data_IF_885610211296
#
_entry.id   IF_885610211296
#
_cell.length_a   1.000
_cell.length_b   1.000
_cell.length_c   1.000
_cell.angle_alpha   90.00
_cell.angle_beta   90.00
_cell.angle_gamma   90.00
#
_symmetry.space_group_name_H-M   'P 1'
#
loop_
_entity.id
_entity.type
_entity.pdbx_description
1 polymer ?
#
# COMPACT_ATOMS: atom_id res chain seq x y z
N UNK A 1 -11.51 -19.33 -10.54
CA UNK A 1 -10.26 -19.93 -11.11
C UNK A 1 -9.21 -20.45 -10.62
N UNK A 2 -8.97 -21.33 -11.35
CA UNK A 2 -7.65 -22.11 -11.55
C UNK A 2 -7.04 -21.58 -9.95
N UNK A 3 -6.26 -22.77 -9.33
CA UNK A 3 -5.51 -22.69 -8.27
C UNK A 3 -4.59 -22.21 -8.61
N UNK A 4 -3.55 -22.44 -10.47
CA UNK A 4 -2.80 -21.64 -10.82
C UNK A 4 -2.76 -20.46 -10.73
N UNK A 5 -4.46 -19.66 -11.52
CA UNK A 5 -4.44 -18.90 -11.00
C UNK A 5 -4.48 -17.60 -10.12
N UNK A 6 -5.30 -17.80 -8.81
CA UNK A 6 -4.86 -17.42 -7.82
C UNK A 6 -3.61 -17.48 -7.11
N UNK A 7 -2.64 -18.62 -7.25
CA UNK A 7 -1.33 -18.35 -7.15
C UNK A 7 -0.50 -17.29 -7.49
N UNK A 8 -0.63 -17.67 -8.70
CA UNK A 8 -0.45 -16.04 -9.67
C UNK A 8 -0.76 -14.74 -9.22
N UNK A 9 -1.87 -14.25 -9.10
CA UNK A 9 -2.43 -13.55 -8.46
C UNK A 9 -2.09 -13.27 -6.73
N UNK A 10 -1.91 -14.12 -6.10
CA UNK A 10 -1.39 -13.86 -4.85
C UNK A 10 0.10 -13.33 -4.77
N UNK A 11 1.01 -13.87 -5.49
CA UNK A 11 2.49 -13.34 -6.09
C UNK A 11 2.48 -11.99 -6.48
N UNK A 12 1.45 -11.73 -7.53
CA UNK A 12 1.43 -9.96 -8.07
C UNK A 12 0.57 -9.05 -6.79
N UNK A 13 -0.07 -9.20 -6.03
CA UNK A 13 -0.62 -8.94 -4.98
C UNK A 13 0.75 -8.21 -4.00
N UNK A 14 1.22 -9.71 -3.66
CA UNK A 14 2.31 -9.81 -2.45
C UNK A 14 3.36 -8.66 -3.48
N UNK A 15 3.73 -8.12 -4.61
CA UNK A 15 4.64 -7.67 -5.06
C UNK A 15 4.01 -6.17 -4.80
N UNK A 16 2.81 -5.82 -5.55
CA UNK A 16 2.28 -4.34 -5.03
C UNK A 16 1.97 -4.04 -3.98
N UNK A 17 1.92 -4.94 -3.21
CA UNK A 17 1.78 -4.89 -1.48
C UNK A 17 3.26 -3.98 -1.01
N UNK A 18 4.41 -4.69 -1.36
CA UNK A 18 5.63 -4.61 -0.86
C UNK A 18 6.16 -3.25 -1.69
N UNK A 19 5.73 -2.88 -2.91
CA UNK A 19 6.15 -1.34 -3.44
C UNK A 19 5.19 -0.37 -2.96
N UNK A 20 3.77 -0.64 -2.62
CA UNK A 20 3.46 0.59 -1.88
C UNK A 20 3.73 1.16 -0.35
N UNK A 21 4.81 -0.05 0.55
CA UNK A 21 5.03 -0.07 1.27
C UNK A 21 6.05 0.70 1.50
N UNK A 22 7.22 0.19 0.73
CA UNK A 22 8.54 1.13 0.44
C UNK A 22 8.27 2.61 -0.26
N UNK A 23 7.30 2.76 -1.14
CA UNK A 23 7.05 4.26 -1.53
C UNK A 23 5.82 5.23 -0.40
N UNK A 24 5.43 4.42 0.60
CA UNK A 24 4.80 5.02 2.06
C UNK A 24 5.92 5.40 2.79
N UNK A 25 7.16 4.49 2.82
CA UNK A 25 7.75 4.79 3.47
C UNK A 25 8.96 5.43 3.69
N UNK A 26 8.77 5.82 2.26
CA UNK A 26 9.59 6.63 1.39
C UNK A 26 9.18 8.06 1.69
N UNK A 27 7.83 8.15 1.04
CA UNK A 27 7.30 9.38 1.43
C UNK A 27 7.06 10.02 2.94
N UNK A 28 6.61 9.30 3.69
CA UNK A 28 6.68 9.78 5.14
C UNK A 28 8.08 9.89 5.68
N UNK A 29 9.30 9.25 4.83
CA UNK A 29 10.70 9.33 5.89
C UNK A 29 10.67 8.23 7.13
N UNK A 30 9.35 7.40 7.62
CA UNK A 30 9.55 6.33 8.56
C UNK A 30 7.93 5.59 8.62
N UNK A 31 7.75 4.94 9.52
CA UNK A 31 6.86 3.41 9.13
C UNK A 31 5.90 4.07 10.13
N UNK A 32 5.36 4.75 10.83
CA UNK A 32 4.33 5.05 11.78
C UNK A 32 3.62 5.11 10.63
N UNK A 33 3.32 5.45 9.49
CA UNK A 33 2.08 5.46 8.46
C UNK A 33 1.34 3.78 8.72
N UNK A 34 1.80 2.98 9.13
CA UNK A 34 1.47 1.92 9.25
C UNK A 34 -0.05 1.36 10.07
N UNK A 35 0.38 2.68 11.72
CA UNK A 35 -0.73 2.55 12.59
C UNK A 35 -1.32 3.73 12.62
N UNK A 36 -1.16 4.69 12.09
CA UNK A 36 -1.64 6.04 12.00
C UNK A 36 -3.04 5.96 10.75
N UNK A 37 -2.44 5.32 9.60
CA UNK A 37 -3.43 5.83 8.31
C UNK A 37 -3.36 6.77 7.62
N UNK A 38 -4.32 7.33 6.89
CA UNK A 38 -4.23 8.68 6.14
C UNK A 38 -3.81 9.59 7.02
N UNK A 39 -4.35 10.04 8.34
CA UNK A 39 -4.05 11.10 9.55
C UNK A 39 -2.50 11.17 9.33
N UNK A 40 -1.47 10.05 8.91
CA UNK A 40 0.06 10.07 9.25
C UNK A 40 0.25 11.34 7.51
N UNK A 41 -0.66 11.09 6.80
CA UNK A 41 0.17 12.16 5.68
C UNK A 41 -0.78 13.79 5.87
N UNK A 42 -1.43 13.95 6.49
CA UNK A 42 -2.01 15.40 6.46
C UNK A 42 -0.99 16.09 7.36
N UNK A 43 0.17 15.62 8.12
CA UNK A 43 1.41 16.65 8.47
C UNK A 43 2.59 16.21 6.99
N UNK A 44 2.44 15.82 6.13
CA UNK A 44 3.35 16.32 5.47
C UNK A 44 3.00 17.64 4.33
N UNK A 45 4.21 18.14 4.74
CA UNK A 45 4.25 19.55 4.42
C UNK A 45 4.90 19.96 2.79
N UNK A 46 5.23 18.99 2.38
CA UNK A 46 5.77 18.80 0.87
C UNK A 46 4.37 17.88 -0.01
N UNK A 47 3.21 18.80 -0.65
CA UNK A 47 2.39 18.18 -1.18
C UNK A 47 2.49 17.04 -2.29
N UNK A 48 4.00 16.99 -2.97
CA UNK A 48 4.61 15.65 -3.84
C UNK A 48 4.19 14.71 -3.44
N UNK A 49 5.23 14.65 -2.00
CA UNK A 49 4.60 13.70 -1.06
C UNK A 49 3.70 13.05 -0.34
N UNK A 50 2.92 14.18 0.04
CA UNK A 50 1.42 13.73 0.58
C UNK A 50 0.55 12.98 -0.95
N UNK A 51 1.13 13.38 -1.98
CA UNK A 51 0.16 13.05 -2.99
C UNK A 51 0.91 11.62 -2.85
N UNK A 52 1.91 11.36 -3.46
CA UNK A 52 2.24 9.59 -3.31
C UNK A 52 2.32 8.76 -2.47
N UNK A 53 2.25 9.62 -1.33
CA UNK A 53 1.52 8.66 0.64
C UNK A 53 -0.30 8.29 -0.30
N UNK A 54 -0.80 9.40 -0.25
CA UNK A 54 -2.10 8.92 -0.39
C UNK A 54 -2.37 7.93 -1.74
N UNK A 55 -1.95 8.42 -2.81
CA UNK A 55 -1.87 7.30 -3.53
C UNK A 55 -1.39 5.99 -3.46
N UNK A 56 -0.14 5.65 -2.77
CA UNK A 56 -0.07 4.33 -2.45
C UNK A 56 -0.76 3.66 -1.46
N UNK A 57 -1.29 4.71 -0.51
CA UNK A 57 -1.72 4.10 0.69
C UNK A 57 -3.01 3.49 0.14
N UNK A 58 -4.13 4.16 -0.97
CA UNK A 58 -5.18 3.88 -1.62
C UNK A 58 -4.59 2.31 -1.90
N UNK A 59 -3.37 2.27 -3.02
CA UNK A 59 -3.02 1.16 -3.36
C UNK A 59 -3.11 0.00 -2.62
N UNK A 60 -2.40 0.60 -1.52
CA UNK A 60 -1.81 -0.69 -0.21
C UNK A 60 -3.04 -1.26 0.58
N UNK A 61 -4.22 -0.43 0.40
CA UNK A 61 -5.07 -0.78 0.92
C UNK A 61 -6.22 -1.74 -0.26
N UNK A 62 -6.22 -1.34 -1.21
CA UNK A 62 -6.94 -2.04 -2.11
C UNK A 62 -5.93 -3.64 -2.43
N UNK A 63 -4.83 -3.54 -2.21
CA UNK A 63 -4.56 -4.62 -2.51
C UNK A 63 -4.64 -5.70 -1.23
N UNK A 64 -4.80 -4.98 0.17
CA UNK A 64 -5.26 -5.67 1.24
C UNK A 64 -6.43 -6.03 1.31
N UNK A 65 -7.56 -5.57 0.42
CA UNK A 65 -8.58 -6.34 0.45
C UNK A 65 -8.77 -7.17 -0.65
N UNK A 66 -7.92 -7.13 -1.43
CA UNK A 66 -8.19 -8.44 -2.78
C UNK A 66 -7.01 -9.38 -2.32
N UNK A 67 -6.41 -9.54 -1.36
CA UNK A 67 -5.88 -10.73 -0.53
C UNK A 67 -6.36 -11.09 0.71
N UNK A 68 -7.43 -10.41 1.10
CA UNK A 68 -8.15 -10.80 2.53
C UNK A 68 -9.81 -11.63 1.41
N UNK A 69 -9.73 -11.04 0.22
CA UNK A 69 -11.13 -12.14 -0.60
C UNK A 69 -10.69 -12.92 -1.19
N UNK A 70 -9.44 -13.45 -1.50
CA UNK A 70 -8.88 -14.55 -1.71
C UNK A 70 -8.58 -15.40 -0.80
N UNK A 71 -8.49 -15.13 0.56
CA UNK A 71 -7.92 -15.91 1.98
C UNK A 71 -6.53 -16.71 1.59
#
# INVERSE_FOLDING_TARGET
MSVAQVKNLQRRLDNLCSEAEQELTRACGHELWRSLGFDAFDGLEDGDRRATANYYYGQWQTVRELQQALG
#
